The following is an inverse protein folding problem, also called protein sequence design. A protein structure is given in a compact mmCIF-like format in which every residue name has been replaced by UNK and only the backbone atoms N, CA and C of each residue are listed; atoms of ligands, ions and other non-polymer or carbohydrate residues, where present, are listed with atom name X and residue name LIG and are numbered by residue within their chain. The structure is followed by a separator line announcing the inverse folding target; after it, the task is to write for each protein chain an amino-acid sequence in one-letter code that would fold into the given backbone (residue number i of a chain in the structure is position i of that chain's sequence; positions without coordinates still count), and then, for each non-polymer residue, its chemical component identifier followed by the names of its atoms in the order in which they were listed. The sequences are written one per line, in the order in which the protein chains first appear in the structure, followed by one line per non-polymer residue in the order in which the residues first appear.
data_IF_658834341752
#
_entry.id   IF_658834341752
#
_cell.length_a   1.000
_cell.length_b   1.000
_cell.length_c   1.000
_cell.angle_alpha   90.00
_cell.angle_beta   90.00
_cell.angle_gamma   90.00
#
_symmetry.space_group_name_H-M   'P 1'
#
loop_
_entity.id
_entity.type
_entity.pdbx_description
1 polymer ?
#
# COMPACT_ATOMS: atom_id res chain seq x y z
N UNK A 1 13.59 -15.83 6.14
CA UNK A 1 14.57 -15.24 5.37
C UNK A 1 15.06 -14.30 4.77
N UNK A 2 13.80 -14.32 3.44
CA UNK A 2 14.01 -12.77 2.61
C UNK A 2 13.91 -11.60 3.67
N UNK A 3 12.76 -11.04 4.29
CA UNK A 3 12.43 -9.95 4.92
C UNK A 3 13.41 -9.58 5.66
N UNK A 4 14.63 -10.31 5.92
CA UNK A 4 16.02 -10.17 6.80
C UNK A 4 16.85 -9.40 5.66
N UNK A 5 16.93 -10.04 4.40
CA UNK A 5 18.03 -9.61 3.63
C UNK A 5 17.54 -8.20 2.98
N UNK A 6 16.26 -8.18 2.53
CA UNK A 6 15.74 -6.79 2.23
C UNK A 6 15.41 -5.58 3.26
N UNK A 7 15.36 -5.66 4.63
CA UNK A 7 15.36 -5.13 5.56
C UNK A 7 16.70 -3.81 5.82
N UNK A 8 17.78 -4.73 4.65
CA UNK A 8 19.23 -3.51 5.34
C UNK A 8 19.11 -3.00 3.50
N UNK A 9 18.23 -3.27 2.78
CA UNK A 9 18.40 -3.11 1.29
C UNK A 9 18.52 -1.65 1.15
N UNK A 10 20.09 -0.81 0.83
CA UNK A 10 20.25 0.80 0.50
C UNK A 10 18.77 1.43 -0.67
N UNK A 11 18.49 0.52 -1.29
CA UNK A 11 17.27 1.02 -2.25
C UNK A 11 16.34 1.96 -0.69
N UNK A 12 15.58 0.62 -0.25
CA UNK A 12 14.96 1.04 0.73
C UNK A 12 15.36 2.08 1.42
N UNK A 13 16.29 2.19 2.25
CA UNK A 13 16.67 3.22 3.03
C UNK A 13 16.49 4.47 2.41
N UNK A 14 17.22 4.34 1.16
CA UNK A 14 17.84 5.54 0.13
C UNK A 14 15.89 6.09 -0.43
N UNK A 15 14.81 5.14 -0.48
CA UNK A 15 13.80 6.06 -0.98
C UNK A 15 12.84 6.48 0.64
N UNK A 16 13.23 5.17 1.32
CA UNK A 16 12.58 6.22 2.82
C UNK A 16 13.27 7.70 3.28
N UNK A 17 14.57 7.93 3.05
CA UNK A 17 15.22 9.38 3.32
C UNK A 17 14.85 10.00 2.50
N UNK A 18 14.44 9.64 1.04
CA UNK A 18 13.95 10.94 0.07
C UNK A 18 12.70 11.24 0.30
N UNK A 19 12.08 10.14 0.36
CA UNK A 19 10.60 10.68 1.67
C UNK A 19 10.39 11.48 2.60
N UNK A 20 11.12 11.49 3.52
CA UNK A 20 11.00 11.67 4.58
C UNK A 20 11.47 13.23 4.37
N UNK A 21 12.96 13.79 3.87
CA UNK A 21 13.22 14.92 3.57
C UNK A 21 12.60 15.91 3.70
N UNK A 22 11.35 16.12 2.47
CA UNK A 22 10.17 17.27 2.62
C UNK A 22 9.16 17.27 3.67
N UNK A 23 9.17 16.48 4.37
CA UNK A 23 7.94 15.61 5.37
C UNK A 23 7.62 17.12 6.17
N UNK A 24 8.80 17.86 6.79
CA UNK A 24 7.98 19.25 7.60
C UNK A 24 7.76 20.14 6.46
N UNK A 25 8.41 20.23 4.74
CA UNK A 25 7.68 21.32 4.19
C UNK A 25 6.34 20.98 3.59
N UNK A 26 5.26 20.07 3.85
CA UNK A 26 4.21 19.70 3.35
C UNK A 26 4.31 19.43 1.71
N UNK A 27 5.00 19.36 1.38
CA UNK A 27 5.24 18.69 -0.28
C UNK A 27 6.14 17.80 -0.40
N UNK A 28 5.73 16.60 -0.34
CA UNK A 28 6.98 15.48 -1.20
C UNK A 28 6.83 15.66 -2.31
N UNK A 29 8.14 15.59 -2.99
CA UNK A 29 8.16 15.44 -4.76
C UNK A 29 7.84 14.29 -4.82
N UNK A 30 6.86 13.78 -5.79
CA UNK A 30 7.29 12.41 -6.55
C UNK A 30 8.27 12.16 -6.82
N UNK A 31 8.48 10.21 -6.77
CA UNK A 31 9.62 9.73 -6.75
C UNK A 31 9.21 8.86 -7.30
N UNK A 32 10.20 8.64 -8.41
CA UNK A 32 9.88 7.65 -9.56
C UNK A 32 11.22 6.20 -9.20
N UNK A 33 10.78 5.12 -9.27
CA UNK A 33 11.41 4.01 -9.56
C UNK A 33 11.31 3.11 -10.33
N UNK A 34 12.39 3.07 -10.86
CA UNK A 34 12.24 2.11 -12.13
C UNK A 34 13.05 0.50 -12.35
N UNK A 35 13.26 -0.21 -12.95
CA UNK A 35 13.25 -1.44 -12.85
C UNK A 35 12.72 -2.39 -12.06
N UNK A 36 11.53 -2.39 -11.73
CA UNK A 36 10.57 -3.15 -10.94
C UNK A 36 10.35 -4.44 -11.66
N UNK A 37 9.86 -5.75 -11.29
CA UNK A 37 9.42 -6.46 -12.18
C UNK A 37 8.47 -7.47 -11.43
N UNK A 38 7.56 -8.06 -12.23
CA UNK A 38 6.84 -8.73 -11.25
C UNK A 38 6.76 -8.42 -9.60
N UNK A 39 7.08 -8.99 -8.85
CA UNK A 39 6.67 -8.85 -7.48
C UNK A 39 7.81 -7.86 -6.68
N UNK A 40 8.67 -7.17 -7.25
CA UNK A 40 9.37 -6.81 -7.02
C UNK A 40 8.74 -5.13 -6.27
N UNK A 41 8.00 -4.71 -7.01
CA UNK A 41 7.00 -3.46 -7.13
C UNK A 41 6.25 -3.92 -5.45
N UNK A 42 5.39 -4.37 -5.20
CA UNK A 42 4.54 -4.91 -3.87
C UNK A 42 5.92 -4.96 -2.98
N UNK A 43 6.61 -6.25 -3.09
CA UNK A 43 7.47 -6.14 -1.88
C UNK A 43 8.40 -4.94 -1.26
N UNK A 44 8.84 -4.01 -2.42
CA UNK A 44 9.76 -2.26 -2.31
C UNK A 44 8.42 -1.80 -1.19
N UNK A 45 7.06 -2.22 -1.51
CA UNK A 45 6.18 -0.69 -1.03
C UNK A 45 6.01 -1.37 0.30
N UNK A 46 5.72 -2.44 0.75
CA UNK A 46 5.72 -3.12 2.08
C UNK A 46 7.20 -3.13 2.79
N UNK A 47 8.43 -3.18 2.39
CA UNK A 47 9.20 -2.75 3.04
C UNK A 47 9.18 -0.80 3.11
N UNK A 48 9.02 -0.45 2.42
CA UNK A 48 8.91 1.22 2.73
C UNK A 48 7.85 1.40 3.78
N UNK A 49 6.92 0.96 3.61
CA UNK A 49 5.89 0.97 4.64
C UNK A 49 6.51 0.28 5.87
N UNK A 50 7.12 -0.99 5.99
CA UNK A 50 7.78 -1.14 7.58
C UNK A 50 8.86 -0.60 7.97
N UNK A 51 9.71 0.16 6.96
CA UNK A 51 10.87 1.15 7.44
C UNK A 51 10.08 2.44 7.89
N UNK A 52 9.20 3.06 7.36
CA UNK A 52 8.73 4.81 7.25
C UNK A 52 7.79 4.67 8.72
N UNK A 53 7.31 3.42 9.31
CA UNK A 53 6.13 3.39 9.99
C UNK A 53 5.13 4.17 9.89
N UNK A 54 4.94 4.63 8.60
CA UNK A 54 4.17 5.35 8.18
C UNK A 54 2.87 4.46 7.39
N UNK A 55 1.79 4.47 7.25
CA UNK A 55 0.70 4.20 6.77
C UNK A 55 1.05 4.07 4.81
N UNK A 56 0.79 3.18 4.25
CA UNK A 56 1.14 3.00 2.91
C UNK A 56 0.07 2.70 1.85
N UNK A 57 -0.83 3.14 1.10
CA UNK A 57 -1.47 3.04 0.20
C UNK A 57 -0.79 2.45 -1.51
N UNK A 58 -1.48 1.20 -0.91
CA UNK A 58 -0.65 0.36 -2.79
C UNK A 58 -2.09 0.71 -3.67
N UNK A 59 -1.75 1.45 -4.87
CA UNK A 59 -2.90 1.47 -5.84
C UNK A 59 -2.13 0.55 -7.33
N UNK A 60 -3.21 -0.22 -7.92
CA UNK A 60 -2.62 -1.02 -9.09
C UNK A 60 -4.18 -0.34 -10.05
N UNK A 61 -3.75 -1.03 -11.33
CA UNK A 61 -4.66 -0.79 -12.13
C UNK A 61 -5.76 -2.11 -11.95
N UNK A 62 -6.20 -2.97 -11.80
CA UNK A 62 -6.71 -3.73 -11.34
C UNK A 62 -7.16 -4.74 -10.24
N UNK A 63 -8.39 -4.55 -9.48
CA UNK A 63 -8.63 -5.70 -8.39
C UNK A 63 -7.76 -7.07 -8.11
N UNK A 64 -7.28 -7.94 -8.91
CA UNK A 64 -6.75 -8.86 -9.13
C UNK A 64 -5.16 -8.30 -8.78
N UNK A 65 -4.69 -7.44 -9.25
CA UNK A 65 -3.42 -6.95 -9.20
C UNK A 65 -3.06 -6.78 -7.96
N UNK A 66 -4.23 -6.03 -6.91
CA UNK A 66 -4.17 -5.54 -5.67
C UNK A 66 -4.52 -6.91 -4.98
N UNK A 67 -5.05 -7.73 -5.25
CA UNK A 67 -5.14 -8.88 -4.18
C UNK A 67 -3.37 -9.74 -4.32
N UNK A 68 -3.35 -10.01 -5.75
CA UNK A 68 -1.55 -10.53 -5.53
C UNK A 68 -0.79 -9.86 -4.91
N UNK A 69 -0.76 -8.18 -5.02
CA UNK A 69 0.26 -7.37 -4.28
C UNK A 69 -0.11 -7.75 -2.84
N UNK A 70 -1.01 -7.77 -2.15
CA UNK A 70 -1.29 -8.09 -0.33
C UNK A 70 -0.74 -9.64 -0.22
N UNK A 71 -1.23 -10.74 -1.36
CA UNK A 71 -0.37 -12.28 -1.09
C UNK A 71 1.05 -11.61 -1.33
N UNK A 72 1.25 -11.15 -2.31
CA UNK A 72 3.39 -10.96 -2.43
C UNK A 72 3.49 -10.24 -0.99
N UNK A 73 3.07 -9.20 -0.89
CA UNK A 73 3.94 -8.28 0.62
C UNK A 73 3.37 -9.38 1.48
N UNK A 74 2.62 -9.98 2.01
CA UNK A 74 2.30 -11.32 3.14
C UNK A 74 3.80 -12.44 2.96
N UNK A 75 3.82 -12.99 1.72
CA UNK A 75 4.22 -14.08 1.63
C UNK A 75 6.06 -13.07 1.83
N UNK A 76 6.33 -12.40 1.26
CA UNK A 76 7.85 -11.62 1.09
C UNK A 76 7.95 -11.19 2.67
N UNK A 77 7.38 -10.24 2.72
CA UNK A 77 7.83 -9.40 3.91
C UNK A 77 6.79 -9.52 5.21
N UNK A 78 6.22 -10.46 5.38
CA UNK A 78 5.00 -10.84 6.41
C UNK A 78 4.03 -9.66 6.80
N UNK A 79 3.64 -8.94 5.79
CA UNK A 79 3.11 -7.67 6.00
C UNK A 79 1.92 -7.64 5.15
N UNK A 80 0.61 -8.06 5.58
CA UNK A 80 -0.97 -8.19 4.80
C UNK A 80 -1.65 -6.66 5.22
N UNK A 81 -2.21 -5.94 4.05
CA UNK A 81 -2.53 -5.09 4.11
C UNK A 81 -3.80 -5.34 3.78
N UNK A 82 -5.42 -4.61 3.65
CA UNK A 82 -6.31 -4.48 3.50
C UNK A 82 -6.94 -4.62 1.85
N UNK A 83 -7.63 -4.82 1.41
CA UNK A 83 -8.09 -4.81 0.04
C UNK A 83 -9.19 -3.54 -0.22
N UNK A 84 -9.21 -2.12 -0.47
CA UNK A 84 -10.57 -0.98 -1.01
C UNK A 84 -11.29 -2.00 -2.15
N UNK A 85 -12.08 -2.40 -1.61
CA UNK A 85 -12.95 -3.16 -2.97
C UNK A 85 -13.58 -1.79 -3.86
N UNK A 86 -13.10 -2.46 -5.27
CA UNK A 86 -13.39 -1.53 -6.15
C UNK A 86 -15.12 -1.22 -6.52
N UNK A 87 -15.75 -0.05 -6.68
CA UNK A 87 -17.24 -0.74 -7.32
C UNK A 87 -17.49 -1.60 -8.50
N UNK A 88 -18.01 -2.45 -8.59
CA UNK A 88 -18.54 -3.12 -9.72
C UNK A 88 -19.55 -2.46 -10.74
N UNK A 89 -20.39 -1.37 -10.15
CA UNK A 89 -20.80 -0.41 -11.21
C UNK A 89 -20.07 0.99 -11.63
N UNK A 90 -20.92 1.49 -12.48
CA UNK A 90 -20.49 2.78 -12.45
C UNK A 90 -20.76 3.67 -11.68
N UNK A 91 -20.70 4.78 -11.46
CA UNK A 91 -21.08 6.07 -11.06
C UNK A 91 -22.34 6.05 -11.90
N UNK A 92 -23.65 6.50 -11.15
CA UNK A 92 -25.13 6.42 -11.72
C UNK A 92 -25.74 5.18 -12.36
N UNK A 93 -25.58 3.90 -11.89
CA UNK A 93 -26.12 2.54 -12.50
C UNK A 93 -26.85 1.88 -11.50
N UNK A 94 -27.02 2.50 -10.58
CA UNK A 94 -28.25 2.11 -9.59
C UNK A 94 -27.27 1.93 -8.40
N UNK A 95 -28.05 1.04 -7.09
CA UNK A 95 -27.36 0.49 -5.98
C UNK A 95 -26.41 -0.51 -6.23
N UNK A 96 -25.30 -0.23 -6.29
CA UNK A 96 -23.71 -0.73 -5.98
C UNK A 96 -24.37 -1.85 -4.90
N UNK A 97 -23.65 -3.16 -5.21
CA UNK A 97 -24.06 -4.09 -4.12
C UNK A 97 -23.21 -3.50 -2.83
N UNK A 98 -24.99 -3.75 -1.56
CA UNK A 98 -24.78 -2.77 -0.16
C UNK A 98 -23.62 -4.03 0.59
N UNK A 99 -22.90 -4.91 0.17
CA UNK A 99 -21.99 -5.10 0.61
C UNK A 99 -20.48 -4.74 0.70
N UNK A 100 -20.29 -4.73 -0.89
CA UNK A 100 -18.88 -3.22 -1.17
C UNK A 100 -19.36 -2.24 -0.37
N UNK A 101 -20.21 -1.57 -0.32
CA UNK A 101 -20.63 -0.42 -0.48
C UNK A 101 -20.31 -0.47 1.86
N UNK A 102 -20.69 -1.44 2.16
CA UNK A 102 -20.72 -1.53 3.93
C UNK A 102 -19.30 -1.81 4.15
N UNK A 103 -18.37 -2.75 3.24
CA UNK A 103 -16.91 -2.96 3.12
C UNK A 103 -16.12 -2.08 3.28
N UNK A 104 -16.34 -1.14 1.76
CA UNK A 104 -15.44 0.43 1.60
C UNK A 104 -15.96 1.23 3.46
N UNK A 105 -17.31 1.32 3.58
CA UNK A 105 -17.38 2.35 4.68
C UNK A 105 -16.95 1.52 6.38
N UNK A 106 -16.75 0.32 6.63
CA UNK A 106 -16.09 -0.24 7.42
C UNK A 106 -14.45 0.28 7.27
N UNK A 107 -13.81 -0.29 6.61
CA UNK A 107 -12.36 0.12 6.31
C UNK A 107 -12.27 1.59 6.40
N UNK A 108 -12.88 2.41 5.45
CA UNK A 108 -12.92 4.03 5.67
C UNK A 108 -12.78 4.50 6.85
N UNK A 109 -13.76 3.58 8.13
CA UNK A 109 -13.61 3.94 9.14
C UNK A 109 -12.75 3.74 9.98
N UNK A 110 -12.28 2.49 9.88
CA UNK A 110 -11.58 2.10 10.27
C UNK A 110 -10.09 2.22 10.78
N UNK A 111 -9.95 3.26 9.00
CA UNK A 111 -8.57 3.42 8.90
C UNK A 111 -8.37 5.54 9.52
N UNK A 112 -10.12 6.19 9.72
CA UNK A 112 -9.97 7.40 10.05
C UNK A 112 -10.13 7.44 11.44
N UNK A 113 -10.43 6.19 12.24
CA UNK A 113 -10.23 5.97 13.80
C UNK A 113 -8.87 5.82 14.42
N UNK A 114 -8.37 4.50 13.67
CA UNK A 114 -6.68 4.37 13.63
C UNK A 114 -6.26 6.05 13.56
N UNK A 115 -5.47 6.58 14.52
CA UNK A 115 -4.46 7.27 14.41
C UNK A 115 -3.17 6.94 14.39
N UNK A 116 -3.25 6.20 13.39
CA UNK A 116 -2.12 5.04 12.00
C UNK A 116 -1.47 4.97 13.28
N UNK A 117 -0.25 3.36 12.25
CA UNK A 117 -0.84 2.41 11.52
C UNK A 117 -0.98 0.87 12.47
N UNK A 118 -1.71 -0.22 11.53
CA UNK A 118 -1.39 -1.18 11.03
C UNK A 118 -1.15 -0.68 9.12
N UNK A 119 -0.64 -2.04 9.04
CA UNK A 119 -0.32 -1.88 7.55
C UNK A 119 -1.31 -2.27 6.35
#
# INVERSE_FOLDING_TARGET
MIASLAARDELVARVVRRLGRDADSGVTPPLAVSGLWGSSAPMLAAMIARQSARPLLYISAHAEQADDAIEDMETFVGLRGDALPAWELRPGEGAAGDEIAAERARLCGEYRAAAVPRI
#
